data_IF_789369518538
#
_entry.id   IF_789369518538
#
_cell.length_a   1.000
_cell.length_b   1.000
_cell.length_c   1.000
_cell.angle_alpha   90.00
_cell.angle_beta   90.00
_cell.angle_gamma   90.00
#
_symmetry.space_group_name_H-M   'P 1'
#
loop_
_entity.id
_entity.type
_entity.pdbx_description
1 polymer ?
#
# COMPACT_ATOMS: atom_id res chain seq x y z
N UNK A 1 10.42 5.99 -20.66
CA UNK A 1 11.15 5.02 -19.40
C UNK A 1 12.85 4.84 -20.04
N UNK A 2 13.04 4.26 -21.47
CA UNK A 2 14.35 3.70 -21.74
C UNK A 2 15.53 5.42 -21.65
N UNK A 3 14.62 6.17 -22.15
CA UNK A 3 15.88 7.15 -21.99
C UNK A 3 16.00 7.90 -20.28
N UNK A 4 15.06 7.07 -19.09
CA UNK A 4 15.40 7.55 -17.93
C UNK A 4 16.69 6.45 -17.34
N UNK A 5 16.49 5.40 -18.31
CA UNK A 5 17.26 4.11 -17.58
C UNK A 5 18.41 4.38 -17.11
N UNK A 6 19.59 5.06 -17.71
CA UNK A 6 21.32 5.78 -17.82
C UNK A 6 21.04 6.54 -16.38
N UNK A 7 20.09 7.50 -15.51
CA UNK A 7 20.39 7.81 -15.16
C UNK A 7 19.65 7.36 -13.68
N UNK A 8 18.28 6.67 -14.06
CA UNK A 8 17.57 5.98 -12.67
C UNK A 8 17.25 4.65 -12.45
N UNK A 9 18.48 3.58 -13.46
CA UNK A 9 18.41 2.25 -12.52
C UNK A 9 19.12 2.04 -11.59
N UNK A 10 18.32 1.26 -10.75
CA UNK A 10 18.78 1.24 -9.53
C UNK A 10 18.37 1.65 -8.81
N UNK A 11 18.01 2.92 -8.99
CA UNK A 11 17.55 4.06 -8.16
C UNK A 11 16.01 4.36 -7.51
N UNK A 12 15.03 3.26 -8.29
CA UNK A 12 13.44 3.67 -7.77
C UNK A 12 13.29 2.72 -6.57
N UNK A 13 12.64 3.37 -5.52
CA UNK A 13 12.05 2.84 -4.37
C UNK A 13 10.99 1.96 -4.37
N UNK A 14 9.78 3.04 -5.45
CA UNK A 14 8.43 2.40 -5.34
C UNK A 14 8.13 2.78 -6.98
N UNK A 15 7.41 1.99 -7.53
CA UNK A 15 6.47 2.15 -8.60
C UNK A 15 5.52 1.67 -8.02
N UNK A 16 4.77 1.88 -8.24
CA UNK A 16 3.23 2.24 -8.33
C UNK A 16 2.72 2.58 -9.66
N UNK A 17 2.29 1.43 -10.51
CA UNK A 17 1.01 1.87 -11.91
C UNK A 17 -0.32 1.61 -12.05
N UNK A 18 -0.89 2.49 -12.30
CA UNK A 18 -2.27 1.75 -12.64
C UNK A 18 -2.70 1.87 -14.35
N UNK A 19 -1.85 0.67 -14.97
CA UNK A 19 -1.90 0.68 -16.54
C UNK A 19 -3.36 0.84 -17.33
N UNK A 20 -3.55 0.88 -18.34
CA UNK A 20 -4.70 0.57 -19.43
C UNK A 20 -5.30 -0.79 -19.21
N UNK A 21 -6.44 -1.03 -18.87
CA UNK A 21 -6.87 -2.47 -18.04
C UNK A 21 -7.00 -3.46 -19.76
N UNK A 22 -7.32 -4.46 -19.67
CA UNK A 22 -7.83 -5.41 -20.35
C UNK A 22 -8.56 -5.76 -19.94
N UNK A 23 -9.88 -5.60 -21.42
CA UNK A 23 -11.23 -6.02 -21.23
C UNK A 23 -11.00 -7.31 -22.15
N UNK A 24 -11.84 -7.86 -21.90
CA UNK A 24 -12.42 -8.78 -22.92
C UNK A 24 -13.27 -8.77 -24.22
N UNK A 25 -14.19 -7.70 -24.08
CA UNK A 25 -15.57 -6.92 -24.49
C UNK A 25 -15.00 -5.69 -25.17
N UNK A 26 -14.85 -5.07 -25.95
CA UNK A 26 -14.67 -3.83 -26.58
C UNK A 26 -16.13 -3.08 -25.71
N UNK A 27 -15.88 -2.16 -25.41
CA UNK A 27 -16.72 -0.88 -25.33
C UNK A 27 -17.14 0.19 -26.45
N UNK A 28 -18.35 -0.23 -26.99
CA UNK A 28 -18.45 1.07 -27.51
C UNK A 28 -18.16 2.62 -27.48
N UNK A 29 -18.07 2.66 -26.28
CA UNK A 29 -17.62 4.03 -25.76
C UNK A 29 -16.59 3.79 -25.26
N UNK A 30 -15.18 4.22 -26.15
CA UNK A 30 -13.45 4.62 -25.36
C UNK A 30 -13.53 5.07 -24.69
N UNK A 31 -13.86 5.43 -23.07
CA UNK A 31 -13.83 6.60 -22.26
C UNK A 31 -12.52 6.75 -21.80
N UNK A 32 -11.33 6.21 -22.46
CA UNK A 32 -10.03 6.10 -22.40
C UNK A 32 -9.49 6.81 -24.08
N UNK A 33 -9.02 7.94 -24.48
CA UNK A 33 -8.39 7.78 -25.15
C UNK A 33 -7.68 6.50 -25.84
N UNK A 34 -6.83 6.23 -24.42
CA UNK A 34 -6.26 4.51 -24.54
C UNK A 34 -6.89 3.83 -25.59
N UNK A 35 -6.37 3.55 -26.68
CA UNK A 35 -7.14 2.40 -27.18
C UNK A 35 -7.48 0.93 -26.48
N UNK A 36 -8.06 0.91 -25.78
CA UNK A 36 -8.70 -0.17 -24.91
C UNK A 36 -9.03 -1.54 -25.71
N UNK A 37 -8.94 -1.61 -26.97
CA UNK A 37 -9.33 -2.80 -28.04
C UNK A 37 -8.35 -3.26 -28.33
N UNK A 38 -7.24 -3.56 -27.21
CA UNK A 38 -6.09 -4.15 -27.44
C UNK A 38 -6.64 -5.99 -27.20
N UNK A 39 -6.03 -6.82 -28.33
CA UNK A 39 -5.81 -7.95 -28.23
C UNK A 39 -4.96 -8.76 -27.29
N UNK A 40 -5.29 -9.57 -26.29
CA UNK A 40 -4.57 -10.17 -25.37
C UNK A 40 -3.29 -10.34 -25.25
N UNK A 41 -2.50 -10.64 -26.57
CA UNK A 41 -1.27 -10.93 -27.12
C UNK A 41 -0.57 -9.32 -27.13
N UNK A 42 -1.08 -8.46 -27.91
CA UNK A 42 -0.82 -7.22 -28.01
C UNK A 42 -0.47 -6.34 -26.63
N UNK A 43 -1.83 -6.62 -25.39
CA UNK A 43 -1.72 -5.71 -24.58
C UNK A 43 -0.50 -6.50 -23.40
N UNK A 44 -0.82 -8.22 -23.77
CA UNK A 44 0.74 -8.37 -23.13
C UNK A 44 2.25 -8.00 -23.26
N UNK A 45 2.00 -7.89 -24.74
CA UNK A 45 3.60 -7.41 -25.61
C UNK A 45 3.69 -5.95 -24.93
N UNK A 46 2.96 -5.22 -24.51
CA UNK A 46 2.81 -3.82 -24.53
C UNK A 46 3.14 -3.71 -23.24
N UNK A 47 3.07 -4.40 -21.77
CA UNK A 47 3.03 -4.48 -20.64
C UNK A 47 4.22 -5.29 -20.40
N UNK A 48 4.42 -5.89 -21.03
CA UNK A 48 5.88 -7.21 -21.23
C UNK A 48 7.10 -5.67 -21.32
N UNK A 49 6.85 -5.31 -22.27
CA UNK A 49 8.24 -3.94 -22.40
C UNK A 49 8.59 -3.06 -21.67
N UNK A 50 7.59 -2.59 -20.81
CA UNK A 50 7.60 -1.55 -19.97
C UNK A 50 7.81 -2.60 -18.33
N UNK A 51 7.38 -3.69 -18.16
CA UNK A 51 7.76 -4.01 -16.83
C UNK A 51 9.55 -4.50 -17.02
N UNK A 52 9.72 -4.76 -17.89
CA UNK A 52 11.30 -4.92 -18.08
C UNK A 52 12.04 -4.24 -17.77
N UNK A 53 11.90 -3.11 -18.11
CA UNK A 53 12.76 -1.71 -17.72
C UNK A 53 12.78 -1.54 -16.50
N UNK A 54 11.43 -1.16 -15.93
CA UNK A 54 10.84 -0.77 -14.82
C UNK A 54 11.45 -1.91 -13.49
N UNK A 55 11.57 -2.98 -13.95
CA UNK A 55 12.85 -3.89 -13.13
C UNK A 55 13.75 -3.69 -12.82
N UNK A 56 14.95 -3.20 -13.66
CA UNK A 56 16.12 -2.49 -13.80
C UNK A 56 16.50 -1.36 -12.89
N UNK A 57 15.10 -0.45 -13.15
CA UNK A 57 15.17 1.11 -12.65
C UNK A 57 15.22 0.57 -11.02
N UNK A 58 14.39 -0.27 -10.28
CA UNK A 58 14.06 -0.25 -9.37
C UNK A 58 15.16 -0.82 -8.34
N UNK A 59 15.68 -0.49 -7.40
CA UNK A 59 16.67 -0.52 -6.25
C UNK A 59 16.46 -1.80 -5.48
N UNK A 60 17.81 -2.50 -5.31
CA UNK A 60 17.68 -3.64 -4.50
C UNK A 60 16.51 -3.66 -3.53
N UNK A 61 15.73 -2.47 -2.66
CA UNK A 61 14.85 -3.11 -1.47
C UNK A 61 13.79 -2.14 -2.56
N UNK A 62 13.30 -2.06 -3.56
CA UNK A 62 12.36 -1.30 -4.46
C UNK A 62 10.92 -2.15 -4.38
N UNK A 63 9.73 -1.75 -4.52
CA UNK A 63 8.83 -2.38 -5.00
C UNK A 63 8.14 -1.66 -6.48
N UNK A 64 7.56 -3.00 -6.51
CA UNK A 64 7.13 -3.14 -8.19
C UNK A 64 5.08 -2.89 -7.51
N UNK A 65 4.20 -1.90 -8.03
CA UNK A 65 3.02 -2.12 -7.24
C UNK A 65 2.23 -1.74 -8.83
N UNK A 66 1.44 -3.00 -8.88
CA UNK A 66 0.51 -2.72 -9.92
C UNK A 66 -1.14 -2.49 -9.89
N UNK A 67 -1.89 -1.64 -10.28
CA UNK A 67 -3.58 -1.54 -9.96
C UNK A 67 -3.62 -2.16 -10.99
N UNK A 68 -5.25 -3.10 -11.01
CA UNK A 68 -5.49 -4.23 -11.98
C UNK A 68 -7.37 -4.19 -12.21
N UNK A 69 -7.78 -4.34 -12.90
CA UNK A 69 -9.14 -4.97 -13.07
C UNK A 69 -8.90 -6.78 -13.18
N UNK A 70 -10.38 -7.08 -12.59
CA UNK A 70 -10.29 -8.50 -12.58
C UNK A 70 -9.79 -9.19 -13.80
N UNK A 71 -10.27 -8.67 -15.27
CA UNK A 71 -10.27 -9.08 -16.43
C UNK A 71 -8.91 -9.72 -17.13
N UNK A 72 -8.44 -8.65 -16.52
CA UNK A 72 -6.47 -8.57 -16.46
C UNK A 72 -5.81 -9.39 -15.93
N UNK A 73 -6.16 -9.72 -14.56
CA UNK A 73 -5.60 -9.73 -13.80
C UNK A 73 -4.66 -11.08 -13.21
N UNK A 74 -5.13 -12.15 -13.78
CA UNK A 74 -4.43 -13.63 -14.11
C UNK A 74 -3.23 -13.28 -14.80
N UNK A 75 -3.90 -13.02 -16.31
CA UNK A 75 -2.71 -13.23 -17.12
C UNK A 75 -1.35 -12.13 -16.70
N UNK A 76 -1.73 -10.66 -16.02
CA UNK A 76 -0.88 -10.05 -15.87
C UNK A 76 0.00 -10.08 -14.38
N UNK A 77 -0.59 -11.30 -13.71
CA UNK A 77 -0.13 -11.90 -12.79
C UNK A 77 1.16 -12.74 -13.22
N UNK A 78 0.54 -13.99 -14.37
CA UNK A 78 1.55 -14.29 -14.41
C UNK A 78 2.70 -13.86 -15.40
N UNK A 79 2.69 -12.93 -16.00
CA UNK A 79 3.67 -12.17 -16.71
C UNK A 79 4.37 -11.30 -16.03
N UNK A 80 3.82 -10.97 -15.10
CA UNK A 80 4.81 -10.36 -13.93
C UNK A 80 5.76 -11.58 -13.49
N UNK A 81 5.30 -12.38 -12.43
CA UNK A 81 5.52 -13.69 -11.90
C UNK A 81 7.08 -14.03 -13.15
N UNK A 82 7.07 -13.99 -14.28
CA UNK A 82 8.15 -13.87 -15.23
C UNK A 82 9.07 -13.08 -15.48
N UNK A 83 8.70 -12.17 -15.11
CA UNK A 83 9.57 -10.84 -15.25
C UNK A 83 9.83 -10.14 -13.83
N UNK A 84 9.51 -10.28 -13.03
CA UNK A 84 9.78 -9.56 -11.66
C UNK A 84 10.10 -10.92 -10.87
N UNK A 85 10.00 -11.92 -10.99
CA UNK A 85 10.26 -12.96 -10.51
C UNK A 85 9.28 -13.47 -9.43
N UNK A 86 8.33 -14.74 -9.76
CA UNK A 86 7.60 -15.60 -8.93
C UNK A 86 7.43 -15.83 -7.52
N UNK A 87 9.10 -15.79 -6.89
CA UNK A 87 9.65 -16.12 -5.69
C UNK A 87 9.82 -14.19 -5.11
N UNK A 88 9.25 -13.37 -5.86
CA UNK A 88 9.47 -12.11 -6.13
C UNK A 88 8.37 -11.37 -5.11
N UNK A 89 7.51 -12.12 -5.68
CA UNK A 89 5.55 -11.85 -5.17
C UNK A 89 5.61 -11.79 -3.89
N UNK A 90 5.24 -10.30 -3.55
CA UNK A 90 4.66 -10.29 -1.76
C UNK A 90 3.26 -10.69 -0.77
N UNK A 91 1.93 -10.43 -2.45
CA UNK A 91 0.90 -10.21 -2.30
C UNK A 91 -0.10 -9.57 -2.92
N UNK A 92 -1.21 -10.25 -3.23
CA UNK A 92 -2.44 -9.32 -3.90
C UNK A 92 -3.39 -8.71 -2.40
N UNK A 93 -3.25 -7.41 -2.93
CA UNK A 93 -4.59 -6.87 -1.90
C UNK A 93 -5.67 -6.77 -2.81
N UNK A 94 -7.17 -7.05 -2.41
CA UNK A 94 -8.05 -6.87 -3.14
C UNK A 94 -8.24 -5.66 -2.58
N UNK A 95 -9.04 -4.44 -3.15
CA UNK A 95 -9.03 -3.01 -2.86
C UNK A 95 -10.72 -2.95 -3.60
N UNK A 96 -11.84 -2.39 -2.42
CA UNK A 96 -12.97 -2.06 -2.91
C UNK A 96 -13.12 -0.74 -3.92
N UNK A 97 -13.13 -0.71 -4.40
CA UNK A 97 -13.59 0.44 -5.77
C UNK A 97 -14.39 1.39 -6.02
N UNK A 98 -15.57 0.65 -5.11
CA UNK A 98 -16.61 1.38 -5.54
C UNK A 98 -17.34 1.31 -4.33
N UNK A 99 -18.06 2.62 -3.89
CA UNK A 99 -18.91 2.83 -2.61
C UNK A 99 -20.23 2.11 -3.05
N UNK A 100 -20.81 1.68 -4.24
CA UNK A 100 -21.92 1.78 -4.45
C UNK A 100 -21.89 0.02 -5.51
N UNK A 101 -22.79 -0.81 -4.91
CA UNK A 101 -23.26 -2.09 -5.65
C UNK A 101 -24.19 -1.81 -6.45
N UNK A 102 -23.35 -1.85 -7.89
CA UNK A 102 -24.58 -2.10 -8.81
C UNK A 102 -25.26 -3.22 -9.41
N UNK A 103 -26.77 -3.41 -9.44
CA UNK A 103 -26.90 -4.23 -10.04
C UNK A 103 -26.91 -4.94 -11.05
N UNK A 104 -26.17 -5.07 -11.83
CA UNK A 104 -25.96 -5.62 -13.19
C UNK A 104 -24.80 -6.75 -13.67
N UNK A 105 -25.70 -7.41 -14.00
CA UNK A 105 -24.56 -8.92 -14.53
C UNK A 105 -24.93 -9.66 -13.34
N UNK A 106 -24.73 -10.94 -13.12
CA UNK A 106 -24.65 -12.00 -12.35
C UNK A 106 -24.12 -11.42 -10.48
N UNK A 107 -23.34 -11.17 -10.63
CA UNK A 107 -23.20 -9.95 -9.25
C UNK A 107 -21.77 -8.96 -9.94
N UNK A 108 -22.29 -7.87 -8.59
CA UNK A 108 -21.22 -6.42 -8.78
C UNK A 108 -20.02 -6.48 -8.69
N UNK A 109 -19.19 -6.04 -9.50
CA UNK A 109 -17.80 -6.24 -9.39
C UNK A 109 -17.28 -5.14 -9.01
N UNK A 110 -17.11 -5.20 -7.53
CA UNK A 110 -16.96 -3.77 -6.47
C UNK A 110 -15.25 -3.28 -6.27
N UNK A 111 -14.39 -4.63 -6.80
CA UNK A 111 -13.14 -4.39 -6.48
C UNK A 111 -12.26 -4.89 -7.52
N UNK A 112 -10.94 -3.92 -7.45
CA UNK A 112 -9.70 -4.49 -8.33
C UNK A 112 -8.45 -4.97 -7.35
N UNK A 113 -7.68 -4.98 -8.06
CA UNK A 113 -6.28 -5.94 -7.44
C UNK A 113 -5.46 -4.91 -7.39
N UNK A 114 -4.26 -5.45 -6.63
CA UNK A 114 -3.18 -4.81 -6.56
C UNK A 114 -2.11 -5.26 -5.91
N UNK A 115 -1.45 -6.11 -7.18
CA UNK A 115 0.17 -6.68 -7.26
C UNK A 115 1.22 -6.36 -6.47
N UNK A 116 1.86 -6.57 -5.70
CA UNK A 116 2.78 -6.28 -4.98
C UNK A 116 3.93 -7.33 -5.06
N UNK A 117 5.43 -6.89 -6.15
CA UNK A 117 6.53 -7.33 -6.16
C UNK A 117 7.84 -6.62 -5.23
N UNK A 118 8.97 -7.31 -4.72
CA UNK A 118 9.98 -6.77 -4.87
C UNK A 118 11.08 -7.17 -5.10
N UNK A 119 12.18 -6.46 -5.59
CA UNK A 119 13.16 -6.51 -6.43
C UNK A 119 14.06 -7.99 -5.38
N UNK A 120 14.59 -7.78 -4.55
CA UNK A 120 15.76 -8.48 -3.54
C UNK A 120 15.45 -8.35 -2.47
N UNK A 121 15.59 -7.39 -1.82
CA UNK A 121 15.31 -7.48 0.12
C UNK A 121 14.13 -6.35 0.13
N UNK A 122 13.56 -5.86 -0.93
CA UNK A 122 12.58 -5.01 -0.32
C UNK A 122 11.52 -5.81 0.62
N UNK A 123 10.97 -4.77 1.29
CA UNK A 123 9.79 -4.93 2.68
C UNK A 123 8.88 -3.96 2.90
N UNK A 124 7.53 -4.19 2.67
CA UNK A 124 6.59 -3.30 3.12
C UNK A 124 6.50 -3.20 4.28
N UNK A 125 6.24 -1.50 4.92
CA UNK A 125 6.43 -0.77 5.90
C UNK A 125 5.22 -1.28 6.64
N UNK A 126 4.94 -0.60 8.20
CA UNK A 126 3.71 -0.94 8.60
C UNK A 126 3.16 0.28 8.56
N UNK A 127 1.64 -0.41 8.82
CA UNK A 127 1.21 1.03 8.65
C UNK A 127 0.16 1.48 10.14
N UNK A 128 0.18 2.54 10.46
CA UNK A 128 -0.12 3.04 11.71
C UNK A 128 -1.73 1.96 12.30
N UNK A 129 -1.68 1.92 13.66
CA UNK A 129 -2.45 0.82 14.01
C UNK A 129 -3.82 1.62 13.84
N UNK A 130 -5.04 0.95 13.55
CA UNK A 130 -6.14 1.33 13.59
C UNK A 130 -7.05 1.44 14.61
N UNK A 131 -8.09 2.32 14.61
CA UNK A 131 -8.73 2.40 16.11
C UNK A 131 -9.39 1.33 16.77
N UNK A 132 -9.89 -0.49 15.41
CA UNK A 132 -9.86 -1.27 16.57
C UNK A 132 -8.54 -1.81 16.65
N UNK A 133 -7.49 -1.95 16.44
CA UNK A 133 -6.32 -2.27 17.11
C UNK A 133 -5.70 -1.80 18.12
N UNK A 134 -5.92 0.03 18.42
CA UNK A 134 -5.72 0.63 18.98
C UNK A 134 -6.51 0.59 20.72
N UNK A 135 -7.90 -0.11 20.28
CA UNK A 135 -8.66 -0.58 21.55
C UNK A 135 -8.50 -1.73 22.65
N UNK A 136 -7.28 -2.23 21.29
CA UNK A 136 -6.71 -3.78 22.45
C UNK A 136 -6.00 -3.47 23.69
N UNK A 137 -5.30 -1.96 23.04
CA UNK A 137 -4.18 -1.24 24.44
C UNK A 137 -5.39 -1.02 25.39
N UNK A 138 -6.05 -2.04 26.13
CA UNK A 138 -6.63 -1.73 27.27
C UNK A 138 -6.53 -1.69 28.66
N UNK A 139 -5.30 -2.75 28.76
CA UNK A 139 -4.58 -2.51 30.02
C UNK A 139 -3.63 -1.70 30.23
N UNK A 140 -3.34 -1.04 31.20
CA UNK A 140 -2.24 0.11 31.64
C UNK A 140 -1.78 -0.27 33.12
N UNK A 141 -0.26 0.26 33.30
CA UNK A 141 0.84 0.16 34.38
C UNK A 141 1.71 1.65 34.33
N UNK A 142 2.60 1.20 35.10
CA UNK A 142 3.20 2.52 35.27
C UNK A 142 4.39 2.98 33.45
N UNK A 143 4.41 2.11 32.93
CA UNK A 143 5.10 2.42 31.74
C UNK A 143 4.08 2.24 30.24
N UNK A 144 2.41 2.30 31.15
CA UNK A 144 1.21 3.26 30.04
C UNK A 144 0.29 1.40 29.58
N UNK A 145 -0.18 2.38 28.47
CA UNK A 145 -1.41 1.33 27.93
C UNK A 145 -0.52 0.17 26.78
N UNK A 146 -0.77 -1.25 27.59
CA UNK A 146 -0.56 -2.36 26.50
C UNK A 146 -1.90 -3.03 26.60
N UNK A 147 -1.54 -4.14 25.52
CA UNK A 147 -2.31 -5.48 24.91
C UNK A 147 -1.89 -7.06 25.54
N UNK A 148 -2.77 -7.87 25.91
CA UNK A 148 -1.58 -9.44 26.51
C UNK A 148 -1.35 -10.04 25.18
N UNK A 149 0.10 -10.45 25.03
CA UNK A 149 0.40 -11.55 24.38
C UNK A 149 0.29 -13.09 25.10
N UNK A 150 -0.34 -13.89 24.46
CA UNK A 150 -0.71 -15.11 24.54
C UNK A 150 1.12 -15.97 25.02
N UNK A 151 1.66 -16.20 26.44
CA UNK A 151 2.53 -17.09 26.46
C UNK A 151 1.96 -19.09 26.64
N UNK A 152 1.01 -18.96 26.97
CA UNK A 152 1.12 -20.39 27.44
C UNK A 152 -0.68 -20.51 26.32
N UNK A 153 -0.08 -21.63 25.21
CA UNK A 153 -1.52 -21.73 24.59
C UNK A 153 -0.97 -23.12 23.87
N UNK A 154 -1.75 -24.04 24.49
CA UNK A 154 -2.03 -25.88 24.15
C UNK A 154 -2.05 -26.35 23.00
N UNK A 155 -2.09 -25.30 21.44
CA UNK A 155 -2.43 -25.66 20.07
C UNK A 155 -0.72 -25.10 19.21
N UNK A 156 -0.41 -23.44 19.88
CA UNK A 156 0.85 -23.31 19.01
C UNK A 156 1.74 -23.08 20.07
N UNK A 157 1.85 -23.50 21.00
CA UNK A 157 2.97 -23.89 22.02
C UNK A 157 4.12 -24.73 21.36
N UNK A 158 5.11 -24.33 21.80
CA UNK A 158 6.45 -25.09 21.14
C UNK A 158 7.41 -25.54 22.01
N UNK A 159 7.45 -25.08 23.44
CA UNK A 159 8.31 -25.05 24.42
C UNK A 159 7.70 -25.80 25.80
N UNK A 160 8.12 -27.03 25.83
CA UNK A 160 7.40 -27.75 27.45
C UNK A 160 8.32 -27.50 28.83
N UNK A 161 7.75 -26.82 29.26
CA UNK A 161 8.82 -27.26 30.91
C UNK A 161 7.87 -26.14 32.08
N UNK A 162 7.98 -26.54 33.11
CA UNK A 162 7.08 -26.15 33.93
C UNK A 162 7.12 -24.86 34.36
N UNK A 163 6.43 -23.47 35.13
CA UNK A 163 7.26 -22.32 35.30
C UNK A 163 6.42 -21.85 36.69
N UNK A 164 7.00 -21.25 37.27
CA UNK A 164 6.29 -21.41 38.91
C UNK A 164 5.80 -19.82 38.81
N UNK A 165 4.63 -19.53 39.00
CA UNK A 165 4.25 -18.59 39.38
C UNK A 165 4.25 -17.34 40.13
N UNK A 166 4.34 -15.95 40.61
CA UNK A 166 4.64 -15.36 41.61
C UNK A 166 3.70 -16.08 42.92
N UNK A 167 2.79 -16.63 43.33
CA UNK A 167 2.20 -17.53 44.70
C UNK A 167 2.43 -19.07 44.92
N UNK A 168 3.75 -19.31 43.87
CA UNK A 168 4.31 -20.64 43.76
C UNK A 168 3.64 -21.94 43.49
N UNK A 169 2.19 -21.27 42.36
CA UNK A 169 1.76 -22.79 41.70
C UNK A 169 2.46 -22.73 40.31
N UNK A 170 2.56 -23.96 40.15
CA UNK A 170 3.39 -24.59 39.02
C UNK A 170 2.28 -24.61 37.57
N UNK A 171 2.47 -24.02 36.47
CA UNK A 171 2.11 -24.09 35.53
C UNK A 171 2.93 -24.67 34.20
N UNK A 172 2.44 -25.87 33.56
CA UNK A 172 3.31 -26.37 32.71
C UNK A 172 2.78 -26.37 30.81
N UNK A 173 3.63 -26.31 30.35
CA UNK A 173 3.66 -25.81 28.69
C UNK A 173 2.71 -26.74 28.05
N UNK A 174 2.53 -26.33 26.41
CA UNK A 174 3.43 -25.84 25.82
C UNK A 174 3.52 -24.34 25.98
N UNK A 175 4.62 -23.84 26.04
CA UNK A 175 4.76 -22.14 25.59
C UNK A 175 5.17 -21.63 24.49
N UNK A 176 4.75 -20.20 24.42
CA UNK A 176 5.27 -19.88 22.93
C UNK A 176 6.48 -19.35 22.89
N UNK A 177 7.24 -18.91 23.92
CA UNK A 177 8.53 -19.02 23.98
C UNK A 177 9.40 -19.58 25.05
N UNK A 178 10.70 -19.33 25.24
CA UNK A 178 11.86 -20.10 25.63
C UNK A 178 11.62 -20.24 27.05
N UNK A 179 12.08 -20.59 28.33
CA UNK A 179 12.17 -20.38 29.24
C UNK A 179 12.69 -19.30 30.11
N UNK A 180 14.08 -19.04 29.52
CA UNK A 180 14.56 -17.51 29.53
C UNK A 180 14.03 -16.28 29.33
N UNK A 181 13.48 -16.56 27.96
CA UNK A 181 12.97 -15.33 27.79
C UNK A 181 11.86 -15.59 27.99
N UNK A 182 10.98 -15.97 28.92
CA UNK A 182 9.70 -15.21 29.89
C UNK A 182 10.43 -15.03 31.08
N UNK A 183 12.08 -15.82 32.14
CA UNK A 183 12.02 -14.84 32.97
C UNK A 183 13.09 -13.69 32.70
N UNK A 184 13.49 -13.10 31.66
CA UNK A 184 14.45 -12.44 31.55
C UNK A 184 12.79 -11.16 31.20
N UNK A 185 12.04 -11.51 30.71
CA UNK A 185 10.46 -10.69 30.64
C UNK A 185 9.44 -10.44 31.80
N UNK A 186 9.84 -11.10 32.59
CA UNK A 186 9.23 -10.92 34.05
C UNK A 186 10.28 -10.24 34.63
N UNK A 187 11.37 -10.59 34.85
CA UNK A 187 12.57 -9.37 35.09
C UNK A 187 12.72 -8.12 35.00
N UNK A 188 12.09 -7.86 33.63
CA UNK A 188 12.02 -6.68 33.29
C UNK A 188 10.43 -5.87 33.27
N UNK A 189 9.91 -6.69 33.96
CA UNK A 189 8.16 -6.12 34.47
C UNK A 189 7.09 -6.39 33.87
N UNK A 190 7.72 -7.00 32.36
CA UNK A 190 6.81 -6.87 30.62
C UNK A 190 6.21 -8.65 31.01
N UNK A 191 5.78 -8.86 32.19
CA UNK A 191 4.64 -9.89 32.44
C UNK A 191 3.85 -9.07 33.16
N UNK A 192 2.60 -9.96 32.86
CA UNK A 192 1.13 -9.63 33.01
C UNK A 192 0.58 -10.85 34.15
N UNK A 193 0.68 -10.91 35.56
CA UNK A 193 0.30 -12.14 36.23
C UNK A 193 -1.36 -12.01 35.96
N UNK A 194 -2.20 -12.80 35.72
CA UNK A 194 -3.86 -12.79 35.96
C UNK A 194 -4.28 -12.94 37.10
N UNK A 195 -4.79 -12.52 37.91
CA UNK A 195 -5.45 -12.89 39.31
C UNK A 195 -4.38 -12.90 40.53
N UNK A 196 -3.39 -11.66 40.35
CA UNK A 196 -2.54 -11.88 41.26
C UNK A 196 -1.58 -13.07 41.00
N UNK A 197 -1.20 -13.73 40.06
CA UNK A 197 -0.09 -14.63 40.16
C UNK A 197 -0.35 -15.90 40.17
N UNK A 198 -1.96 -16.39 40.20
CA UNK A 198 -2.57 -17.18 40.78
C UNK A 198 -3.09 -18.11 39.35
N UNK A 199 -2.70 -17.83 38.27
CA UNK A 199 -3.28 -17.59 36.80
C UNK A 199 -2.24 -17.55 36.06
N UNK A 200 -2.11 -17.85 34.71
CA UNK A 200 -1.07 -17.89 33.28
C UNK A 200 -1.24 -16.65 33.36
N UNK A 201 0.16 -16.55 32.80
CA UNK A 201 1.14 -15.09 32.70
C UNK A 201 0.70 -14.83 30.82
N UNK A 202 0.56 -13.59 30.70
CA UNK A 202 0.66 -13.14 29.29
C UNK A 202 2.17 -12.28 29.14
N UNK A 203 2.30 -11.65 27.70
CA UNK A 203 2.68 -10.81 27.58
C UNK A 203 2.51 -9.65 27.40
N UNK A 204 3.43 -8.56 28.04
CA UNK A 204 2.84 -6.70 27.99
C UNK A 204 3.62 -6.46 26.49
N UNK A 205 2.61 -6.00 25.59
CA UNK A 205 2.94 -5.39 24.44
C UNK A 205 2.21 -3.92 24.57
N UNK A 206 3.69 -3.08 24.73
CA UNK A 206 3.15 -1.56 25.01
C UNK A 206 3.09 -1.19 23.97
N UNK A 207 1.37 -0.04 23.63
CA UNK A 207 1.27 0.96 22.85
C UNK A 207 2.57 1.44 22.10
N UNK A 208 3.02 2.44 22.76
CA UNK A 208 4.11 3.13 22.38
C UNK A 208 5.19 2.75 21.75
N UNK A 209 5.41 1.05 22.36
CA UNK A 209 6.42 0.49 21.45
C UNK A 209 6.19 -0.16 20.09
N UNK A 210 4.57 -0.09 19.53
CA UNK A 210 3.86 -0.49 18.51
C UNK A 210 4.87 0.48 17.42
N UNK A 211 5.25 -0.66 16.82
CA UNK A 211 5.98 -0.39 15.31
C UNK A 211 4.82 -0.38 14.33
N UNK A 212 3.31 -0.48 14.54
CA UNK A 212 1.94 -0.08 13.73
C UNK A 212 1.57 -1.62 13.44
N UNK A 213 0.97 -1.99 12.44
CA UNK A 213 0.82 -3.16 12.02
C UNK A 213 1.06 -3.26 10.43
N UNK A 214 1.17 -4.77 9.82
CA UNK A 214 1.08 -5.08 8.69
C UNK A 214 -0.14 -5.50 8.24
N UNK A 215 0.35 -4.40 6.45
CA UNK A 215 -0.90 -4.47 5.67
C UNK A 215 -1.78 -5.60 5.38
N UNK A 216 -2.95 -5.88 5.94
CA UNK A 216 -3.95 -6.40 5.55
C UNK A 216 -4.08 -6.50 3.59
N UNK A 217 -4.86 -8.08 3.61
CA UNK A 217 -4.67 -7.87 1.81
C UNK A 217 -6.38 -7.65 1.26
N UNK A 218 -7.21 -6.93 2.28
CA UNK A 218 -8.29 -6.71 1.85
C UNK A 218 -8.55 -5.33 1.90
N UNK A 219 -8.88 -3.84 1.28
CA UNK A 219 -8.75 -2.61 1.60
C UNK A 219 -10.14 -2.35 1.44
N UNK A 220 -11.05 -2.04 2.50
CA UNK A 220 -12.69 -1.50 1.68
C UNK A 220 -12.19 0.22 2.05
N UNK A 221 -13.63 0.64 1.35
CA UNK A 221 -13.78 2.03 0.88
C UNK A 221 -13.23 2.98 1.69
N UNK A 222 -12.56 2.96 2.89
CA UNK A 222 -11.95 3.45 3.89
C UNK A 222 -10.19 4.25 3.05
N UNK A 223 -10.26 3.29 2.67
CA UNK A 223 -8.89 3.35 1.62
C UNK A 223 -8.91 3.87 0.22
N UNK A 224 -10.08 4.87 -0.18
CA UNK A 224 -11.03 5.15 -1.17
C UNK A 224 -11.58 4.76 -2.23
N UNK A 225 -12.00 5.37 -3.01
CA UNK A 225 -12.94 4.65 -4.06
C UNK A 225 -12.69 5.60 -5.20
N UNK A 226 -13.15 4.81 -6.66
CA UNK A 226 -13.17 6.09 -7.88
C UNK A 226 -14.09 6.94 -7.37
N UNK A 227 -15.20 6.98 -7.20
CA UNK A 227 -16.02 8.12 -6.33
C UNK A 227 -15.31 9.19 -5.94
N UNK A 228 -14.63 8.72 -4.89
CA UNK A 228 -13.45 9.90 -4.52
C UNK A 228 -12.34 10.24 -5.27
N UNK A 229 -12.10 9.67 -5.87
CA UNK A 229 -11.02 10.01 -7.10
C UNK A 229 -11.40 11.43 -8.11
N UNK A 230 -13.00 10.53 -8.28
CA UNK A 230 -13.77 11.64 -9.06
C UNK A 230 -13.93 13.48 -8.67
N UNK A 231 -14.33 13.09 -7.60
CA UNK A 231 -14.92 13.85 -6.46
C UNK A 231 -13.50 14.88 -6.74
N UNK A 232 -12.32 14.26 -6.17
CA UNK A 232 -11.06 15.26 -5.48
C UNK A 232 -10.65 15.67 -7.06
N UNK A 233 -10.73 15.35 -8.45
CA UNK A 233 -10.28 16.22 -9.74
C UNK A 233 -11.57 17.09 -10.00
N UNK A 234 -12.94 16.62 -9.12
CA UNK A 234 -14.13 17.83 -9.67
C UNK A 234 -13.57 18.92 -8.93
N UNK A 235 -13.94 18.77 -7.60
CA UNK A 235 -13.07 19.56 -6.39
C UNK A 235 -12.00 20.95 -7.04
N UNK A 236 -10.81 20.00 -6.95
CA UNK A 236 -9.75 20.54 -7.55
C UNK A 236 -9.90 21.35 -8.92
N UNK A 237 -10.60 21.90 -9.79
CA UNK A 237 -10.77 21.90 -11.22
C UNK A 237 -11.93 22.66 -10.86
N UNK A 238 -12.92 23.41 -9.79
CA UNK A 238 -13.95 24.07 -10.05
C UNK A 238 -14.94 23.53 -10.40
N UNK A 239 -15.17 21.54 -10.24
CA UNK A 239 -16.60 21.11 -10.74
C UNK A 239 -16.34 20.34 -12.16
N UNK A 240 -14.97 20.90 -13.03
CA UNK A 240 -15.14 20.36 -14.21
C UNK A 240 -14.84 18.44 -13.78
N UNK A 241 -15.41 17.71 -14.80
CA UNK A 241 -14.75 16.31 -15.43
C UNK A 241 -13.88 16.06 -16.10
N UNK A 242 -12.56 16.62 -15.48
CA UNK A 242 -11.12 16.78 -17.17
C UNK A 242 -11.02 15.41 -17.26
N UNK A 243 -11.14 13.99 -15.91
CA UNK A 243 -10.17 12.88 -15.99
C UNK A 243 -11.35 12.26 -15.96
N UNK A 244 -11.21 10.79 -16.74
CA UNK A 244 -12.19 9.72 -16.42
C UNK A 244 -11.42 8.85 -15.48
N UNK A 245 -11.79 8.10 -14.35
CA UNK A 245 -11.40 7.09 -13.39
C UNK A 245 -10.20 7.43 -12.47
N UNK A 246 -10.10 9.20 -12.00
CA UNK A 246 -9.02 8.92 -11.49
C UNK A 246 -8.95 7.95 -10.35
N UNK A 247 -7.89 7.78 -9.62
CA UNK A 247 -7.30 7.07 -8.56
C UNK A 247 -7.45 8.02 -7.24
N UNK A 248 -8.68 7.73 -6.13
CA UNK A 248 -7.90 8.45 -4.47
C UNK A 248 -6.46 8.47 -4.14
N UNK A 249 -6.29 10.20 -4.19
CA UNK A 249 -5.47 10.43 -2.85
C UNK A 249 -5.36 8.88 -1.54
N UNK A 250 -5.89 9.02 -1.43
CA UNK A 250 -6.01 8.03 -0.14
C UNK A 250 -5.73 6.38 -0.44
N UNK A 251 -6.18 6.15 -1.39
CA UNK A 251 -5.57 4.51 -2.02
C UNK A 251 -3.87 5.25 -1.79
N UNK A 252 -3.34 5.50 -2.73
CA UNK A 252 -2.16 6.22 -3.23
C UNK A 252 -1.18 6.22 -1.84
N UNK A 253 -1.80 7.08 -1.16
CA UNK A 253 -1.35 7.76 -0.09
C UNK A 253 -1.02 6.24 0.99
N UNK A 254 -1.80 5.23 0.98
CA UNK A 254 -1.52 4.46 1.60
C UNK A 254 -0.25 3.37 0.99
N UNK A 255 -0.69 3.20 -0.24
CA UNK A 255 0.68 2.45 -1.64
C UNK A 255 2.43 3.13 -1.13
N UNK A 256 2.31 4.45 -1.63
CA UNK A 256 3.25 4.99 -1.55
C UNK A 256 4.04 4.94 0.23
N UNK A 257 2.74 4.94 1.66
CA UNK A 257 3.73 4.82 3.03
C UNK A 257 3.63 3.56 2.83
N UNK A 258 3.41 2.28 2.30
CA UNK A 258 3.82 1.11 2.85
C UNK A 258 4.89 0.57 1.69
N UNK A 259 5.18 1.19 0.86
CA UNK A 259 6.75 1.05 -0.09
C UNK A 259 7.88 2.05 -0.14
N UNK A 260 7.68 3.23 0.56
CA UNK A 260 8.75 4.22 0.63
C UNK A 260 8.89 5.10 1.81
N UNK A 261 9.83 5.55 2.18
CA UNK A 261 9.86 6.89 3.42
C UNK A 261 10.19 8.25 2.49
N UNK A 262 10.19 9.17 3.30
CA UNK A 262 10.71 10.68 3.11
C UNK A 262 12.17 10.45 2.19
N UNK A 263 11.83 11.28 1.19
CA UNK A 263 13.08 11.45 0.57
C UNK A 263 12.89 10.28 -0.80
N UNK A 264 12.63 9.04 -0.66
CA UNK A 264 12.86 7.99 -1.92
C UNK A 264 12.04 8.56 -2.55
N UNK A 265 12.49 7.76 -4.05
CA UNK A 265 12.10 7.77 -5.51
C UNK A 265 10.52 7.10 -5.63
N UNK A 266 9.61 7.58 -6.21
CA UNK A 266 8.67 7.15 -6.58
C UNK A 266 8.67 7.26 -8.20
N UNK A 267 7.89 5.98 -8.79
CA UNK A 267 7.86 5.85 -10.06
C UNK A 267 6.64 6.04 -10.59
N UNK A 268 5.49 6.88 -11.28
CA UNK A 268 4.73 6.05 -12.43
C UNK A 268 4.68 6.61 -13.66
N UNK A 269 4.68 5.35 -14.09
CA UNK A 269 4.66 5.52 -15.74
C UNK A 269 3.62 5.36 -16.32
N UNK A 270 2.57 5.60 -15.71
CA UNK A 270 0.85 5.30 -16.22
C UNK A 270 0.81 6.53 -15.60
N UNK A 271 0.85 8.04 -15.18
CA UNK A 271 0.61 8.56 -14.37
C UNK A 271 -0.92 9.46 -14.20
N UNK A 272 -1.83 9.24 -15.82
CA UNK A 272 -3.07 9.53 -15.82
C UNK A 272 -2.95 11.08 -15.58
N UNK A 273 -4.13 10.66 -14.00
CA UNK A 273 -4.38 12.53 -14.21
C UNK A 273 -3.65 12.58 -13.00
N UNK A 274 -2.36 12.21 -12.69
CA UNK A 274 -1.19 12.75 -11.82
C UNK A 274 -1.33 12.32 -10.03
N UNK A 275 -2.01 11.68 -10.16
CA UNK A 275 -2.49 11.18 -8.56
C UNK A 275 -1.75 10.47 -7.97
N UNK A 276 -0.66 9.60 -8.27
CA UNK A 276 1.25 9.55 -7.76
C UNK A 276 1.64 10.41 -7.47
N UNK A 277 1.70 11.03 -8.52
CA UNK A 277 2.67 11.99 -8.30
C UNK A 277 2.50 13.43 -7.52
N UNK A 278 1.20 13.41 -7.02
CA UNK A 278 0.41 14.55 -6.76
C UNK A 278 0.62 14.03 -4.74
N UNK A 279 0.03 12.82 -4.71
CA UNK A 279 0.71 12.38 -3.28
C UNK A 279 1.95 12.09 -2.96
N UNK A 280 2.94 11.72 -4.23
CA UNK A 280 4.56 11.62 -3.78
C UNK A 280 5.26 12.88 -3.21
N UNK A 281 4.40 14.26 -3.69
CA UNK A 281 4.90 15.31 -3.48
C UNK A 281 4.27 15.72 -2.14
N UNK A 282 2.96 15.71 -1.80
CA UNK A 282 2.42 16.04 -0.41
C UNK A 282 3.16 15.39 0.53
N UNK A 283 3.92 14.28 0.75
CA UNK A 283 4.27 13.28 1.64
C UNK A 283 6.10 13.51 1.39
N UNK A 284 6.47 14.50 0.90
CA UNK A 284 7.53 14.51 0.68
C UNK A 284 8.87 13.77 0.05
N UNK A 285 8.40 12.90 -0.82
CA UNK A 285 9.10 12.04 -1.76
C UNK A 285 9.60 12.16 -3.03
N UNK A 286 10.29 12.32 -3.58
CA UNK A 286 10.49 12.60 -4.73
C UNK A 286 9.83 11.52 -5.81
N UNK A 287 9.55 12.10 -7.04
CA UNK A 287 8.58 11.41 -7.82
C UNK A 287 9.57 11.89 -9.57
N UNK A 288 8.57 10.58 -10.19
CA UNK A 288 9.33 10.61 -11.69
C UNK A 288 7.91 10.13 -12.21
N UNK A 289 6.86 11.06 -13.12
CA UNK A 289 5.81 11.12 -13.37
C UNK A 289 5.77 10.88 -15.02
N UNK A 290 5.54 9.82 -15.71
CA UNK A 290 5.38 9.54 -17.21
C UNK A 290 3.57 9.55 -17.92
N UNK A 291 3.77 10.11 -18.67
CA UNK A 291 2.55 10.16 -19.62
C UNK A 291 2.63 10.03 -21.14
N UNK A 292 2.19 9.46 -21.73
CA UNK A 292 1.94 9.93 -22.90
C UNK A 292 1.09 10.58 -23.52
N UNK A 293 -0.16 11.22 -23.46
CA UNK A 293 -1.41 11.93 -23.72
C UNK A 293 -1.38 12.93 -23.66
N UNK A 294 -1.97 13.92 -24.38
CA UNK A 294 -1.85 15.35 -24.17
C UNK A 294 -2.26 16.13 -23.14
N UNK A 295 -3.40 15.45 -22.64
CA UNK A 295 -3.58 15.66 -21.31
C UNK A 295 -2.66 16.07 -20.03
N UNK A 296 -1.58 15.77 -20.36
CA UNK A 296 -0.74 15.58 -18.97
C UNK A 296 -0.47 17.32 -18.48
N UNK A 297 -0.42 18.24 -19.61
CA UNK A 297 -0.39 19.68 -19.72
C UNK A 297 -1.41 20.15 -19.00
N UNK A 298 -2.90 19.72 -19.09
CA UNK A 298 -3.78 20.39 -19.27
C UNK A 298 -4.44 19.67 -17.47
N UNK A 299 -3.98 19.01 -16.82
CA UNK A 299 -4.73 17.65 -15.58
C UNK A 299 -3.96 17.76 -15.14
N UNK A 300 -2.33 16.40 -15.53
CA UNK A 300 -1.28 16.52 -14.43
C UNK A 300 -0.58 17.75 -13.89
N UNK A 301 -0.14 18.33 -14.91
CA UNK A 301 0.82 19.64 -14.68
C UNK A 301 0.42 20.77 -14.23
N UNK A 302 -1.13 21.17 -14.16
CA UNK A 302 -2.18 21.74 -13.60
C UNK A 302 -2.58 21.51 -12.22
N UNK A 303 -2.74 19.99 -11.61
CA UNK A 303 -2.71 19.21 -10.65
C UNK A 303 -1.54 19.71 -9.62
N UNK A 304 -0.16 19.69 -10.44
CA UNK A 304 0.86 19.66 -9.72
C UNK A 304 0.96 21.34 -9.07
N UNK A 305 0.67 22.03 -10.08
CA UNK A 305 0.66 23.34 -9.78
C UNK A 305 -0.19 23.70 -8.74
N UNK A 306 -1.29 23.39 -8.44
CA UNK A 306 -2.45 23.64 -7.26
C UNK A 306 -1.63 22.72 -5.90
N UNK A 307 -1.22 21.91 -6.15
CA UNK A 307 -0.50 20.78 -5.06
C UNK A 307 0.52 21.85 -4.21
N UNK A 308 1.54 22.65 -5.43
CA UNK A 308 2.55 23.58 -5.18
C UNK A 308 1.92 24.48 -4.30
N UNK A 309 0.96 25.30 -4.58
CA UNK A 309 -0.07 26.68 -4.00
C UNK A 309 -0.35 25.80 -2.83
N UNK A 310 -0.64 24.91 -2.34
CA UNK A 310 -1.46 24.62 -0.87
C UNK A 310 -2.84 23.84 -1.23
N UNK A 311 -2.66 23.25 -2.10
CA UNK A 311 -4.71 22.66 -2.17
C UNK A 311 -4.84 22.17 -1.13
N UNK A 312 -6.28 22.11 -0.59
CA UNK A 312 -6.44 21.46 1.21
C UNK A 312 -7.41 20.22 0.23
N UNK A 313 -7.90 20.06 -1.20
CA UNK A 313 -7.91 18.19 -1.04
C UNK A 313 -7.38 17.27 -0.95
N UNK A 314 -8.23 16.40 -0.76
CA UNK A 314 -7.64 14.35 -0.84
C UNK A 314 -6.57 14.18 0.50
N UNK A 315 -5.21 14.19 0.38
CA UNK A 315 -5.13 14.11 1.77
C UNK A 315 -4.27 14.97 2.50
N UNK A 316 -4.47 16.25 2.04
CA UNK A 316 -3.68 17.38 2.25
C UNK A 316 -3.72 17.77 3.62
N UNK A 317 -4.96 17.33 4.38
CA UNK A 317 -4.91 17.72 6.02
C UNK A 317 -4.49 16.69 6.69
N UNK A 318 -4.28 15.20 6.15
CA UNK A 318 -3.46 14.31 6.68
C UNK A 318 -2.05 14.57 6.82
N UNK A 319 -1.59 14.63 6.04
CA UNK A 319 -0.06 15.14 6.15
C UNK A 319 0.36 17.03 6.49
N UNK A 320 -0.77 16.91 6.79
CA UNK A 320 -0.50 19.03 7.27
C UNK A 320 0.26 19.74 6.21
N UNK A 321 -0.71 19.42 4.54
CA UNK A 321 -0.21 20.30 3.55
C UNK A 321 -0.21 21.45 3.46
N UNK A 322 0.66 22.48 3.48
CA UNK A 322 0.79 23.70 3.17
C UNK A 322 0.89 24.37 1.33
N UNK A 323 1.69 23.50 0.99
CA UNK A 323 2.37 24.64 -0.16
C UNK A 323 3.56 23.84 -0.19
N UNK A 324 4.08 24.48 -1.64
CA UNK A 324 5.77 24.42 -1.55
C UNK A 324 6.44 23.75 -2.47
N UNK A 325 7.68 23.72 -2.55
CA UNK A 325 8.42 22.36 -3.89
C UNK A 325 8.25 23.38 -4.96
N UNK A 326 8.69 22.18 -5.88
CA UNK A 326 9.17 22.37 -7.42
C UNK A 326 8.69 20.85 -8.07
N UNK A 327 8.61 20.50 -9.57
CA UNK A 327 8.89 20.08 -10.21
C UNK A 327 9.10 20.96 -11.43
N UNK A 328 9.48 19.67 -12.56
CA UNK A 328 10.35 19.85 -13.37
C UNK A 328 9.24 19.07 -14.84
N UNK A 329 8.73 19.97 -15.45
CA UNK A 329 8.27 19.44 -16.89
C UNK A 329 8.64 19.38 -18.02
N UNK A 330 9.22 18.57 -18.67
CA UNK A 330 9.66 18.06 -19.90
C UNK A 330 9.34 17.13 -21.11
N UNK A 331 9.17 17.11 -22.12
CA UNK A 331 9.03 16.49 -23.19
C UNK A 331 9.75 16.03 -23.91
N UNK A 332 9.54 14.62 -24.14
CA UNK A 332 10.87 13.68 -25.23
C UNK A 332 10.31 14.03 -26.65
N UNK A 333 11.77 14.80 -27.13
CA UNK A 333 11.44 15.00 -28.77
C UNK A 333 12.25 13.66 -29.38
#
# INVERSE_FOLDING_TARGET
>A
LHSLKKRFAGKIKSIIIDPPYYFKKTKSSDAFNYNSNFKLSTWLVFMKNRLDVAKEMLSDEGLCIIIIGEEGYAQLKLLADNILGGDKYIGTISWRKSDNQANIGEFAKVTDYILIYKKSSGKLNKLPLTDKARKEYRYSDENGYFRRQILLDKTRGKYNYELTTPTGKKLYGPWMKEKEEIERLDNLGKIYWTRGGQEQPYGKLYLQDSEGQIPNDFWDNSFGTNQRGAEEIRELFSGDRLFDFPKPERLIYNLIKISSEEGDLVLDFFMGSGTTVAVAHKMNRQYIGIEQMDYIETVAVERLKKVIDGEQGGISQDVAWSGGGSFIYAELM
#
